data_IF_995064664413
#
_entry.id   IF_995064664413
#
_cell.length_a   1.000
_cell.length_b   1.000
_cell.length_c   1.000
_cell.angle_alpha   90.00
_cell.angle_beta   90.00
_cell.angle_gamma   90.00
#
_symmetry.space_group_name_H-M   'P 1'
#
loop_
_entity.id
_entity.type
_entity.pdbx_description
1 polymer ?
#
# COMPACT_ATOMS: atom_id res chain seq x y z
N UNK A 1 -26.94 -18.51 -2.41
CA UNK A 1 -26.11 -17.20 -2.93
C UNK A 1 -26.83 -15.98 -2.53
N UNK A 2 -25.70 -15.38 -2.07
CA UNK A 2 -26.29 -14.10 -1.87
C UNK A 2 -27.05 -13.06 -2.81
N UNK A 3 -28.12 -12.89 -3.09
CA UNK A 3 -28.44 -11.92 -3.82
C UNK A 3 -27.97 -10.28 -4.22
N UNK A 4 -27.61 -9.90 -4.89
CA UNK A 4 -27.64 -8.56 -5.30
C UNK A 4 -28.67 -7.47 -4.26
N UNK A 5 -28.48 -6.49 -3.45
CA UNK A 5 -28.93 -5.78 -2.79
C UNK A 5 -29.88 -4.59 -3.79
N UNK A 6 -29.23 -4.12 -4.80
CA UNK A 6 -29.79 -3.61 -5.81
C UNK A 6 -30.13 -4.21 -7.46
N UNK A 7 -30.67 -4.16 -7.92
CA UNK A 7 -30.21 -4.59 -9.57
C UNK A 7 -29.51 -3.83 -10.43
N UNK A 8 -29.29 -2.31 -10.11
CA UNK A 8 -29.38 -1.38 -10.86
C UNK A 8 -27.96 -0.68 -9.83
N UNK A 9 -27.37 0.07 -10.34
CA UNK A 9 -26.41 1.08 -9.74
C UNK A 9 -26.24 2.54 -10.76
N UNK A 10 -25.70 3.18 -10.43
CA UNK A 10 -25.48 4.49 -11.14
C UNK A 10 -23.82 5.02 -10.73
N UNK A 11 -23.12 5.11 -11.69
CA UNK A 11 -21.81 5.37 -11.17
C UNK A 11 -21.93 7.04 -12.35
N UNK A 12 -21.40 8.02 -11.96
CA UNK A 12 -21.40 9.50 -13.27
C UNK A 12 -22.12 9.39 -13.56
N UNK A 13 -23.49 9.33 -13.21
CA UNK A 13 -24.76 9.33 -13.96
C UNK A 13 -24.89 8.20 -15.25
N UNK A 14 -24.14 7.05 -15.47
CA UNK A 14 -24.19 6.34 -16.12
C UNK A 14 -24.66 5.09 -15.34
N UNK A 15 -26.07 4.24 -15.46
CA UNK A 15 -26.87 3.48 -14.69
C UNK A 15 -26.33 2.03 -15.39
N UNK A 16 -25.41 1.34 -14.31
CA UNK A 16 -25.80 -0.13 -14.77
C UNK A 16 -26.39 -1.48 -14.23
N UNK A 17 -27.03 -2.32 -15.13
CA UNK A 17 -27.95 -3.55 -14.83
C UNK A 17 -26.64 -4.24 -13.92
N UNK A 18 -27.09 -5.16 -12.46
CA UNK A 18 -25.94 -5.66 -12.22
C UNK A 18 -26.89 -7.59 -12.45
N UNK A 19 -25.83 -8.18 -12.89
CA UNK A 19 -26.39 -9.75 -13.24
C UNK A 19 -26.80 -9.77 -11.53
N UNK A 20 -27.94 -11.31 -11.83
CA UNK A 20 -28.69 -11.86 -11.03
C UNK A 20 -27.82 -13.00 -9.83
N UNK A 21 -26.70 -13.21 -10.43
CA UNK A 21 -25.70 -14.09 -10.05
C UNK A 21 -24.16 -13.96 -10.54
N UNK A 22 -23.33 -14.11 -9.87
CA UNK A 22 -22.03 -14.23 -10.25
C UNK A 22 -21.74 -15.14 -11.39
N UNK A 23 -21.06 -14.45 -12.63
CA UNK A 23 -21.01 -15.23 -13.78
C UNK A 23 -19.37 -14.96 -14.05
N UNK A 24 -18.90 -16.18 -15.04
CA UNK A 24 -16.96 -16.24 -15.70
C UNK A 24 -16.43 -15.97 -14.30
N UNK A 25 -15.53 -15.22 -14.57
CA UNK A 25 -14.56 -14.81 -13.77
C UNK A 25 -14.83 -14.15 -11.80
N UNK A 26 -16.05 -13.87 -12.14
CA UNK A 26 -16.75 -13.01 -10.75
C UNK A 26 -17.01 -14.46 -10.31
N UNK A 27 -17.51 -15.85 -10.37
CA UNK A 27 -17.95 -16.92 -9.67
C UNK A 27 -17.06 -17.06 -8.52
N UNK A 28 -15.84 -17.31 -8.61
CA UNK A 28 -14.48 -17.47 -7.86
C UNK A 28 -14.97 -16.40 -6.64
N UNK A 29 -15.36 -15.40 -6.70
CA UNK A 29 -14.60 -13.94 -5.76
C UNK A 29 -15.72 -14.53 -5.05
N UNK A 30 -14.62 -14.59 -3.66
CA UNK A 30 -14.89 -15.23 -2.19
C UNK A 30 -14.88 -13.11 -2.01
N UNK A 31 -14.33 -12.40 -1.96
CA UNK A 31 -14.65 -10.82 -1.16
C UNK A 31 -14.19 -9.81 -2.65
N UNK A 32 -13.76 -8.52 -1.93
CA UNK A 32 -13.51 -7.18 -2.83
C UNK A 32 -12.15 -7.39 -3.07
N UNK A 33 -11.49 -7.78 -1.74
CA UNK A 33 -9.84 -6.89 -1.11
C UNK A 33 -9.01 -8.37 -0.69
N UNK A 34 -7.87 -8.54 -1.56
CA UNK A 34 -7.19 -9.08 -0.49
C UNK A 34 -6.36 -8.27 0.46
N UNK A 35 -6.32 -9.03 2.02
CA UNK A 35 -5.69 -8.17 3.10
C UNK A 35 -5.16 -9.18 3.64
N UNK A 36 -3.45 -8.81 3.74
CA UNK A 36 -2.64 -9.64 4.85
C UNK A 36 -2.88 -9.02 6.46
N UNK A 37 -3.61 -9.86 7.11
CA UNK A 37 -3.55 -9.07 8.46
C UNK A 37 -2.59 -9.59 9.09
N UNK A 38 -2.19 -10.57 8.80
CA UNK A 38 -0.72 -10.61 9.61
C UNK A 38 0.71 -10.15 9.79
N UNK A 39 0.44 -9.22 8.48
CA UNK A 39 1.50 -8.80 7.88
C UNK A 39 1.35 -7.22 8.09
N UNK A 40 2.02 -6.59 9.46
CA UNK A 40 1.78 -5.35 10.04
C UNK A 40 2.14 -4.32 9.05
N UNK A 41 3.19 -4.55 8.62
CA UNK A 41 3.83 -3.04 7.10
C UNK A 41 2.88 -2.66 6.37
N UNK A 42 2.03 -3.77 6.04
CA UNK A 42 0.69 -3.17 5.20
C UNK A 42 0.32 -1.95 5.50
N UNK A 43 -0.53 -1.92 6.53
CA UNK A 43 -1.16 -1.25 7.34
C UNK A 43 -0.85 -0.72 8.51
N UNK A 44 0.81 -0.85 8.54
CA UNK A 44 1.40 0.34 9.28
C UNK A 44 2.84 1.04 8.73
N UNK A 45 3.13 0.85 7.70
CA UNK A 45 4.12 1.66 6.74
C UNK A 45 3.34 1.80 5.86
N UNK A 46 2.99 1.44 4.84
CA UNK A 46 2.64 1.26 3.43
C UNK A 46 1.11 2.42 3.24
N UNK A 47 0.71 1.86 3.87
CA UNK A 47 -0.78 2.19 3.52
C UNK A 47 -0.96 3.35 4.60
N UNK A 48 -0.23 3.49 6.00
CA UNK A 48 0.22 5.03 6.88
C UNK A 48 0.69 6.23 5.95
N UNK A 49 1.24 5.96 5.13
CA UNK A 49 1.73 6.80 3.96
C UNK A 49 1.21 7.36 3.40
N UNK A 50 -0.36 7.13 2.81
CA UNK A 50 -1.10 7.58 2.32
C UNK A 50 -1.65 8.88 3.31
N UNK A 51 -1.88 8.54 4.29
CA UNK A 51 -2.90 10.22 5.37
C UNK A 51 -1.73 10.71 5.09
N UNK A 52 -0.54 10.08 5.62
CA UNK A 52 0.52 11.34 6.04
C UNK A 52 1.00 12.51 5.19
N UNK A 53 0.65 12.08 3.30
CA UNK A 53 0.96 12.84 2.27
C UNK A 53 -0.28 13.95 2.61
N UNK A 54 -1.41 13.59 3.25
CA UNK A 54 -2.05 14.73 2.91
C UNK A 54 -1.70 15.51 3.56
N UNK A 55 -0.87 15.73 4.76
CA UNK A 55 0.08 16.95 5.43
C UNK A 55 1.30 17.44 5.29
N UNK A 56 1.89 15.93 4.75
CA UNK A 56 3.81 15.74 4.82
C UNK A 56 4.45 15.45 3.39
N UNK A 57 4.61 16.68 2.41
CA UNK A 57 5.06 16.12 1.66
C UNK A 57 6.56 14.96 0.87
N UNK A 58 6.78 14.73 2.26
CA UNK A 58 8.63 13.84 2.01
C UNK A 58 9.15 13.23 3.23
N UNK A 59 9.46 12.43 3.34
CA UNK A 59 10.55 11.74 4.25
C UNK A 59 11.18 13.12 5.22
N UNK A 60 11.68 14.11 4.88
CA UNK A 60 12.41 15.21 5.22
C UNK A 60 11.60 16.10 6.03
N UNK A 61 10.55 16.44 5.38
CA UNK A 61 9.38 16.84 5.95
C UNK A 61 8.44 16.73 7.25
N UNK A 62 8.95 14.96 6.87
CA UNK A 62 7.87 14.15 8.01
C UNK A 62 9.12 14.49 9.19
N UNK A 63 10.40 14.25 9.26
CA UNK A 63 11.64 14.56 10.12
C UNK A 63 11.45 15.44 10.96
N UNK A 64 10.90 16.72 10.66
CA UNK A 64 10.72 17.95 11.23
C UNK A 64 9.19 18.25 11.21
N UNK A 65 8.25 17.46 11.62
CA UNK A 65 7.27 17.40 11.69
C UNK A 65 6.72 18.66 12.87
N UNK A 66 6.18 19.68 12.75
CA UNK A 66 5.42 20.38 13.93
C UNK A 66 4.03 19.67 14.43
N UNK A 67 4.16 20.32 15.86
CA UNK A 67 2.77 20.26 16.64
C UNK A 67 1.61 20.95 15.91
N UNK A 68 1.76 21.54 15.39
CA UNK A 68 0.71 22.19 14.13
C UNK A 68 0.19 21.08 13.36
N UNK A 69 0.96 20.65 12.49
CA UNK A 69 1.16 19.65 11.84
C UNK A 69 0.56 18.48 11.70
N UNK A 70 0.83 17.89 13.25
CA UNK A 70 0.84 16.76 14.20
C UNK A 70 -0.81 16.87 14.32
N UNK A 71 -1.69 17.94 14.50
CA UNK A 71 -2.76 18.45 15.15
C UNK A 71 -3.56 17.94 14.01
N UNK A 72 -2.99 18.81 12.73
CA UNK A 72 -3.60 18.16 11.34
C UNK A 72 -3.81 16.71 10.48
N UNK A 73 -3.26 16.40 11.57
CA UNK A 73 -3.15 14.07 10.81
C UNK A 73 -4.40 13.88 11.20
N UNK A 74 -5.06 14.33 12.59
CA UNK A 74 -6.19 14.10 13.28
C UNK A 74 -7.07 13.29 12.20
N UNK A 75 -7.69 14.44 11.25
CA UNK A 75 -8.63 13.67 10.30
C UNK A 75 -8.58 13.15 9.29
N UNK A 76 -6.95 13.13 8.39
CA UNK A 76 -6.28 12.11 7.74
C UNK A 76 -6.40 10.64 8.14
N UNK A 77 -5.77 10.81 9.52
CA UNK A 77 -5.72 9.35 9.93
C UNK A 77 -7.21 8.44 10.45
N UNK A 78 -8.17 9.64 10.98
CA UNK A 78 -9.59 9.26 10.66
C UNK A 78 -10.11 8.58 9.40
N UNK A 79 -10.12 9.45 8.50
CA UNK A 79 -10.29 9.13 7.30
C UNK A 79 -9.85 7.97 6.82
N UNK A 80 -8.30 7.09 7.24
CA UNK A 80 -7.44 5.98 7.32
C UNK A 80 -8.42 5.19 7.82
N UNK A 81 -8.67 5.04 8.94
CA UNK A 81 -9.28 4.17 9.87
C UNK A 81 -11.04 3.74 9.28
N UNK A 82 -10.99 4.62 8.33
CA UNK A 82 -12.39 4.08 7.67
C UNK A 82 -12.16 3.50 6.26
N UNK A 83 -11.12 3.47 5.41
CA UNK A 83 -10.89 3.25 4.68
C UNK A 83 -10.35 1.71 5.09
N UNK A 84 -9.82 1.57 5.79
CA UNK A 84 -9.00 0.36 6.52
C UNK A 84 -10.42 -0.39 6.90
N UNK A 85 -11.52 0.02 7.33
CA UNK A 85 -13.22 -0.38 7.84
C UNK A 85 -13.29 -0.96 6.84
N UNK A 86 -13.70 -0.04 5.69
CA UNK A 86 -14.34 -0.61 4.66
C UNK A 86 -13.36 -1.99 3.94
N UNK A 87 -11.97 -2.06 3.51
CA UNK A 87 -11.20 -2.89 3.23
C UNK A 87 -11.64 -4.08 3.95
N UNK A 88 -11.76 -4.07 5.30
CA UNK A 88 -11.25 -5.01 6.06
C UNK A 88 -12.64 -6.11 6.16
N UNK A 89 -13.62 -5.19 5.78
CA UNK A 89 -15.28 -5.94 5.45
C UNK A 89 -15.65 -6.58 4.51
N UNK A 90 -14.79 -6.28 3.49
CA UNK A 90 -14.81 -6.99 2.61
C UNK A 90 -13.77 -8.09 2.04
N UNK A 91 -13.16 -8.48 2.50
CA UNK A 91 -12.06 -9.53 2.34
C UNK A 91 -12.59 -10.57 2.14
N UNK A 92 -11.82 -11.42 1.10
CA UNK A 92 -11.89 -12.36 0.77
C UNK A 92 -10.46 -13.43 0.31
N UNK A 93 -10.86 -14.20 0.82
CA UNK A 93 -9.74 -15.27 0.86
C UNK A 93 -9.81 -16.73 -0.40
N UNK A 94 -8.36 -17.48 -0.21
CA UNK A 94 -8.86 -18.86 -0.54
C UNK A 94 -9.98 -19.82 -0.66
N UNK A 95 -10.32 -19.82 1.03
CA UNK A 95 -11.04 -20.62 1.28
C UNK A 95 -12.93 -20.30 1.44
N UNK A 96 -12.91 -18.99 1.18
CA UNK A 96 -13.91 -18.08 0.86
C UNK A 96 -14.14 -16.69 1.51
N UNK A 97 -15.25 -16.46 2.02
CA UNK A 97 -15.31 -14.87 2.57
C UNK A 97 -14.46 -14.97 3.43
N UNK A 98 -13.68 -13.72 3.74
CA UNK A 98 -12.80 -13.43 4.53
C UNK A 98 -13.46 -12.60 5.69
N UNK A 99 -13.38 -12.46 6.82
CA UNK A 99 -13.97 -12.39 8.23
C UNK A 99 -12.85 -11.76 9.12
N UNK A 100 -13.03 -10.41 9.51
CA UNK A 100 -12.12 -10.13 10.59
C UNK A 100 -12.63 -10.88 12.28
N UNK A 101 -11.21 -11.03 12.98
CA UNK A 101 -11.16 -11.93 14.15
C UNK A 101 -9.86 -12.72 13.82
N UNK A 102 -9.81 -13.60 14.72
CA UNK A 102 -8.42 -14.15 14.85
C UNK A 102 -7.58 -14.94 13.31
N UNK A 103 -8.56 -15.49 12.25
CA UNK A 103 -8.42 -15.98 11.26
C UNK A 103 -7.85 -14.94 10.29
N UNK A 104 -7.87 -13.55 10.53
CA UNK A 104 -7.57 -12.03 9.56
C UNK A 104 -6.26 -12.35 9.69
N UNK A 105 -5.32 -12.23 11.19
CA UNK A 105 -4.41 -11.92 11.62
C UNK A 105 -3.92 -13.36 11.52
N UNK A 106 -4.20 -14.36 11.34
CA UNK A 106 -3.04 -15.45 10.95
C UNK A 106 -2.70 -15.94 9.85
N UNK A 107 -0.97 -15.66 9.33
CA UNK A 107 -0.45 -16.14 8.22
C UNK A 107 -0.43 -17.09 7.39
N UNK A 108 -1.17 -18.08 7.88
CA UNK A 108 -1.41 -19.26 7.13
C UNK A 108 -2.65 -19.58 6.19
N UNK A 109 -3.79 -18.41 6.51
CA UNK A 109 -4.53 -17.96 5.96
C UNK A 109 -4.88 -16.77 5.25
N UNK A 110 -4.30 -15.96 5.39
CA UNK A 110 -4.15 -14.52 5.29
C UNK A 110 -2.99 -13.77 5.40
N UNK A 111 -1.98 -14.33 4.96
CA UNK A 111 -0.28 -13.72 5.06
C UNK A 111 -0.53 -13.23 3.60
N UNK A 112 0.92 -12.87 3.57
CA UNK A 112 1.40 -12.22 2.45
C UNK A 112 1.36 -13.29 1.07
N UNK A 113 1.89 -14.48 0.83
CA UNK A 113 1.65 -15.53 -0.15
C UNK A 113 0.16 -16.05 -0.54
N UNK A 114 -0.82 -15.89 0.52
CA UNK A 114 -2.34 -16.46 0.41
C UNK A 114 -2.82 -14.82 -0.11
N UNK A 115 -2.63 -13.55 0.22
CA UNK A 115 -2.90 -12.38 -0.22
C UNK A 115 -2.80 -12.15 -1.55
N UNK A 116 -1.57 -12.84 -2.20
CA UNK A 116 -1.45 -12.92 -3.98
C UNK A 116 -1.55 -14.21 -4.59
N UNK A 117 -1.92 -15.18 -4.16
CA UNK A 117 -2.79 -16.15 -4.63
C UNK A 117 -4.05 -15.88 -4.52
N UNK A 118 -4.90 -15.84 -3.64
CA UNK A 118 -6.22 -15.30 -3.84
C UNK A 118 -6.56 -14.16 -5.00
N UNK A 119 -5.07 -13.20 -5.53
CA UNK A 119 -5.64 -12.32 -6.49
C UNK A 119 -5.41 -13.14 -7.59
N UNK A 120 -4.33 -13.57 -7.95
CA UNK A 120 -3.58 -14.87 -9.04
C UNK A 120 -5.19 -15.56 -9.42
N UNK A 121 -5.97 -16.05 -8.63
CA UNK A 121 -7.09 -16.71 -8.82
C UNK A 121 -8.30 -16.59 -9.07
N UNK A 122 -8.34 -15.15 -8.48
CA UNK A 122 -9.32 -14.57 -9.02
C UNK A 122 -10.02 -14.50 -8.03
N UNK A 123 -10.15 -14.52 -6.31
CA UNK A 123 -10.92 -15.06 -5.47
C UNK A 123 -11.20 -13.60 -4.68
N UNK A 124 -10.48 -12.15 -5.47
CA UNK A 124 -10.50 -10.73 -5.22
C UNK A 124 -10.45 -10.59 -6.37
N UNK A 125 -10.92 -9.12 -6.34
CA UNK A 125 -10.87 -7.89 -7.28
C UNK A 125 -9.46 -6.93 -6.99
N UNK A 126 -9.21 -6.43 -6.08
CA UNK A 126 -8.38 -5.87 -5.73
C UNK A 126 -7.23 -6.44 -4.43
N UNK A 127 -5.60 -6.11 -4.80
CA UNK A 127 -4.81 -6.94 -3.80
C UNK A 127 -3.77 -5.20 -3.50
N UNK A 128 -3.80 -5.04 -2.18
CA UNK A 128 -2.51 -4.06 -1.54
C UNK A 128 -1.37 -4.38 -1.96
N UNK A 129 -0.18 -3.63 -2.22
CA UNK A 129 0.99 -4.43 -2.87
C UNK A 129 1.77 -3.88 -3.70
N UNK A 130 2.93 -3.54 -3.57
CA UNK A 130 3.37 -2.96 -4.18
C UNK A 130 3.93 -4.16 -5.59
N UNK A 131 5.15 -3.69 -6.46
CA UNK A 131 5.40 -3.94 -8.06
C UNK A 131 6.19 -5.16 -8.41
N UNK A 132 6.87 -5.10 -6.37
CA UNK A 132 8.13 -6.32 -6.29
C UNK A 132 7.17 -7.91 -6.60
N UNK A 133 5.76 -7.73 -6.43
CA UNK A 133 5.21 -8.88 -6.05
C UNK A 133 5.23 -9.12 -7.71
N UNK A 134 5.38 -8.18 -8.98
CA UNK A 134 5.42 -8.79 -10.27
C UNK A 134 5.95 -10.34 -10.37
N UNK A 135 6.99 -10.24 -10.17
CA UNK A 135 7.97 -12.09 -9.67
C UNK A 135 6.64 -13.17 -9.34
N UNK A 136 6.06 -12.72 -8.00
CA UNK A 136 5.11 -13.83 -7.45
C UNK A 136 3.88 -13.49 -8.67
N UNK A 137 3.45 -13.01 -8.91
CA UNK A 137 2.12 -13.34 -9.99
C UNK A 137 2.72 -14.10 -11.14
N UNK A 138 4.19 -13.52 -11.54
CA UNK A 138 4.30 -14.43 -13.11
C UNK A 138 5.01 -15.75 -12.84
N UNK A 139 5.23 -16.14 -11.51
CA UNK A 139 5.12 -17.89 -11.37
C UNK A 139 4.21 -17.93 -11.05
N UNK A 140 3.44 -17.96 -10.71
CA UNK A 140 1.33 -18.23 -10.71
C UNK A 140 0.39 -18.37 -11.57
N UNK A 141 0.85 -17.16 -12.44
CA UNK A 141 -0.29 -17.08 -13.60
C UNK A 141 0.40 -15.88 -14.63
N UNK A 142 1.77 -15.95 -15.69
CA UNK A 142 1.85 -14.96 -16.56
C UNK A 142 0.92 -14.33 -16.89
N UNK A 143 -0.35 -14.66 -17.31
CA UNK A 143 -1.70 -13.90 -18.04
C UNK A 143 -1.98 -13.04 -16.90
N UNK A 144 -1.65 -13.01 -15.64
CA UNK A 144 -2.50 -12.59 -14.66
C UNK A 144 -1.35 -11.18 -14.75
N UNK A 145 -0.23 -11.70 -14.52
CA UNK A 145 1.30 -10.66 -14.42
C UNK A 145 0.93 -9.40 -15.38
N UNK A 146 0.62 -10.12 -16.61
CA UNK A 146 0.75 -9.14 -17.88
C UNK A 146 -0.43 -8.10 -17.90
N UNK A 147 -1.55 -8.58 -17.24
CA UNK A 147 -2.72 -7.43 -17.29
C UNK A 147 -3.07 -6.55 -15.94
N UNK A 148 -2.16 -6.85 -14.91
CA UNK A 148 -2.02 -6.48 -13.95
C UNK A 148 -1.36 -5.12 -13.50
N UNK A 149 -2.38 -4.28 -13.06
CA UNK A 149 -1.95 -2.61 -12.64
C UNK A 149 -2.39 -2.03 -11.51
N UNK A 150 -1.81 -0.57 -11.39
CA UNK A 150 -2.01 0.25 -10.17
C UNK A 150 -3.51 1.08 -10.23
N UNK A 151 -3.92 0.75 -9.53
CA UNK A 151 -4.83 1.95 -8.74
C UNK A 151 -4.87 2.84 -8.25
N UNK A 152 -5.45 3.87 -7.60
CA UNK A 152 -5.38 4.85 -6.49
C UNK A 152 -5.82 4.53 -5.27
N UNK A 153 -5.50 4.35 -4.37
CA UNK A 153 -6.38 3.90 -3.13
C UNK A 153 -7.43 4.83 -2.47
N UNK A 154 -8.58 4.93 -2.76
CA UNK A 154 -9.26 5.59 -2.41
C UNK A 154 -10.01 5.83 -1.29
N UNK A 155 -9.49 7.30 -0.79
CA UNK A 155 -9.98 7.65 0.70
C UNK A 155 -11.11 8.71 0.32
N UNK A 156 -11.85 8.56 1.69
CA UNK A 156 -12.62 9.47 2.15
C UNK A 156 -12.14 11.11 2.13
N UNK A 157 -11.46 11.41 1.50
CA UNK A 157 -10.76 12.70 1.32
C UNK A 157 -11.29 14.08 0.92
N UNK A 158 -10.94 14.44 1.74
CA UNK A 158 -11.35 16.41 1.63
C UNK A 158 -10.34 17.66 1.19
N UNK A 159 -10.62 18.43 0.67
CA UNK A 159 -10.18 19.56 0.05
C UNK A 159 -9.17 20.01 1.66
N UNK A 160 -10.26 20.00 2.81
CA UNK A 160 -10.10 20.85 4.15
C UNK A 160 -9.09 19.63 4.68
N UNK A 161 -8.25 18.53 4.20
CA UNK A 161 -7.31 17.35 5.01
C UNK A 161 -6.31 17.66 4.22
N UNK A 162 -6.61 18.18 3.24
CA UNK A 162 -4.97 18.12 2.26
C UNK A 162 -4.23 19.75 2.20
N UNK A 163 -3.36 19.43 2.88
CA UNK A 163 -1.86 20.76 3.17
C UNK A 163 -0.95 20.79 2.30
N UNK A 164 -0.73 19.78 1.27
CA UNK A 164 0.48 19.59 0.05
C UNK A 164 0.17 20.33 -0.98
N UNK A 165 -0.84 21.17 -1.04
CA UNK A 165 -1.32 22.03 -2.49
C UNK A 165 -1.69 21.09 -3.46
N UNK A 166 -2.32 20.04 -2.73
CA UNK A 166 -2.63 18.71 -4.37
C UNK A 166 -4.20 19.19 -3.71
N UNK A 167 -5.55 18.90 -4.58
CA UNK A 167 -6.95 19.24 -4.30
C UNK A 167 -7.37 17.78 -3.64
N UNK A 168 -8.05 17.57 -3.53
CA UNK A 168 -8.97 16.31 -2.81
C UNK A 168 -9.08 15.08 -3.86
N UNK A 169 -8.83 15.87 -4.97
CA UNK A 169 -9.77 15.40 -6.73
C UNK A 169 -7.83 14.50 -6.69
N UNK A 170 -6.92 15.61 -7.56
CA UNK A 170 -5.43 15.23 -7.40
C UNK A 170 -4.86 13.76 -6.49
N UNK A 171 -5.14 14.39 -5.07
CA UNK A 171 -5.12 13.23 -4.21
C UNK A 171 -5.28 11.84 -4.57
N UNK A 172 -6.95 11.91 -4.61
CA UNK A 172 -7.38 10.33 -5.46
C UNK A 172 -7.37 9.99 -6.45
N UNK A 173 -6.25 10.82 -7.33
CA UNK A 173 -5.80 10.29 -8.44
C UNK A 173 -4.32 9.65 -8.35
N UNK A 174 -3.37 9.98 -7.25
CA UNK A 174 -2.50 9.41 -7.49
C UNK A 174 -1.82 8.21 -6.48
N UNK A 175 -0.92 7.68 -6.66
CA UNK A 175 -0.81 6.24 -6.26
C UNK A 175 0.71 6.89 -5.23
N UNK A 176 1.18 6.07 -3.84
CA UNK A 176 1.92 6.40 -3.78
C UNK A 176 3.47 5.34 -4.26
N UNK A 177 4.30 6.47 -4.62
CA UNK A 177 5.56 5.85 -5.00
C UNK A 177 6.55 6.39 -4.28
N UNK A 178 7.77 5.28 -4.15
CA UNK A 178 8.63 5.63 -3.37
C UNK A 178 9.79 4.55 -3.68
N UNK A 179 11.06 5.05 -3.04
CA UNK A 179 12.66 4.08 -3.09
C UNK A 179 12.65 3.51 -1.80
N UNK A 180 11.85 2.08 -1.74
CA UNK A 180 12.03 1.41 -0.58
C UNK A 180 13.36 1.19 0.50
N UNK A 181 14.35 0.60 -0.93
CA UNK A 181 15.88 0.07 -0.24
C UNK A 181 16.76 1.20 -1.31
N UNK A 182 17.62 1.27 -0.11
CA UNK A 182 19.27 1.45 -0.71
C UNK A 182 20.91 0.73 -0.28
N UNK A 183 21.33 1.11 -0.88
CA UNK A 183 22.35 0.48 -1.13
C UNK A 183 23.12 1.47 0.11
N UNK A 184 24.51 0.56 1.22
CA UNK A 184 24.85 1.69 2.05
C UNK A 184 26.09 0.40 2.26
N UNK A 185 27.31 1.53 2.60
CA UNK A 185 28.96 0.79 3.16
C UNK A 185 28.94 0.86 4.05
N UNK A 186 29.17 -0.61 4.72
CA UNK A 186 29.36 -0.34 6.17
C UNK A 186 30.56 0.30 6.57
N UNK A 187 30.86 1.44 7.31
CA UNK A 187 31.98 1.94 7.78
C UNK A 187 33.10 1.49 8.91
N UNK A 188 32.48 -0.06 9.39
CA UNK A 188 33.31 -0.25 10.31
C UNK A 188 34.14 -1.61 10.21
N UNK A 189 33.76 -2.19 8.44
CA UNK A 189 34.85 -2.74 7.72
C UNK A 189 36.00 -2.09 7.18
N UNK A 190 37.00 -3.17 6.71
CA UNK A 190 38.55 -2.79 6.56
C UNK A 190 38.37 -1.88 4.93
N UNK A 191 38.90 -1.07 4.72
CA UNK A 191 39.42 -0.56 3.34
C UNK A 191 38.88 -0.73 2.18
N UNK A 192 39.69 -2.17 2.06
CA UNK A 192 39.54 -3.15 1.11
C UNK A 192 38.48 -3.45 0.68
N UNK A 193 37.86 -4.21 1.59
CA UNK A 193 35.72 -4.65 2.27
C UNK A 193 35.15 -3.08 1.42
N UNK A 194 35.45 -1.93 2.13
CA UNK A 194 34.82 -0.71 1.23
C UNK A 194 34.78 -0.74 -0.17
N UNK A 195 36.32 -0.52 -0.69
CA UNK A 195 36.47 -0.61 -1.78
C UNK A 195 35.99 -1.48 -2.99
N UNK A 196 36.23 -3.01 -2.40
CA UNK A 196 35.49 -3.82 -2.93
C UNK A 196 34.24 -3.85 -3.06
N UNK A 197 32.98 -2.62 -1.78
CA UNK A 197 31.67 -2.90 -2.09
C UNK A 197 31.70 -1.85 -2.99
N UNK A 198 32.04 -1.05 -3.18
CA UNK A 198 31.84 0.12 -4.17
C UNK A 198 32.23 -0.70 -5.41
N UNK A 199 33.32 -1.36 -5.66
CA UNK A 199 33.61 -1.94 -7.24
C UNK A 199 32.20 -2.74 -7.44
N UNK A 200 31.69 -3.78 -6.51
CA UNK A 200 30.31 -4.26 -6.83
C UNK A 200 29.33 -3.75 -6.86
N UNK A 201 29.03 -2.23 -6.63
CA UNK A 201 27.63 -1.59 -6.89
C UNK A 201 28.05 -0.78 -7.85
N UNK A 202 29.38 -0.49 -8.46
CA UNK A 202 29.17 0.20 -9.70
C UNK A 202 29.04 -0.85 -10.74
N UNK A 203 29.65 -2.54 -10.74
CA UNK A 203 29.23 -3.47 -11.66
C UNK A 203 27.82 -3.75 -11.90
N UNK A 204 27.19 -3.42 -10.46
CA UNK A 204 25.81 -3.75 -10.53
C UNK A 204 25.17 -2.53 -11.19
N UNK A 205 25.73 -1.50 -10.82
CA UNK A 205 24.99 0.00 -11.67
C UNK A 205 24.89 0.28 -13.27
N UNK A 206 26.18 -0.24 -13.62
CA UNK A 206 26.43 -0.85 -15.36
C UNK A 206 25.17 -1.17 -16.31
N UNK A 207 24.56 -0.63 -17.14
CA UNK A 207 23.05 -0.59 -17.84
C UNK A 207 22.94 -2.23 -18.26
N UNK A 208 24.09 -2.93 -18.50
CA UNK A 208 23.70 -3.96 -18.94
C UNK A 208 23.05 -5.59 -17.75
N UNK A 209 24.22 -4.83 -16.58
CA UNK A 209 23.52 -5.25 -15.08
C UNK A 209 21.98 -4.87 -14.44
N UNK A 210 22.03 -3.06 -14.56
CA UNK A 210 20.76 -2.87 -14.27
C UNK A 210 19.76 -3.56 -15.13
N UNK A 211 19.94 -3.65 -16.49
CA UNK A 211 18.67 -4.27 -17.58
C UNK A 211 18.24 -5.55 -17.10
N UNK A 212 19.51 -6.73 -16.71
CA UNK A 212 19.24 -8.01 -16.32
C UNK A 212 18.62 -7.96 -14.97
N UNK A 213 19.32 -7.33 -14.27
CA UNK A 213 18.69 -8.09 -12.24
C UNK A 213 18.01 -6.69 -11.66
N UNK A 214 18.13 -5.75 -12.17
CA UNK A 214 17.02 -4.41 -11.49
C UNK A 214 15.54 -4.79 -12.12
N UNK A 215 16.18 -4.75 -13.89
CA UNK A 215 14.25 -4.71 -14.43
C UNK A 215 13.76 -6.09 -14.89
N UNK A 216 15.12 -7.11 -15.07
CA UNK A 216 14.92 -8.33 -15.58
C UNK A 216 14.32 -9.27 -14.32
N UNK A 217 15.12 -9.30 -13.43
CA UNK A 217 14.75 -10.76 -12.89
C UNK A 217 14.24 -9.82 -11.21
N UNK A 218 14.34 -8.84 -10.86
CA UNK A 218 14.00 -8.53 -9.94
C UNK A 218 12.44 -7.65 -10.38
N UNK A 219 12.09 -7.24 -11.31
CA UNK A 219 10.88 -6.11 -11.89
C UNK A 219 11.06 -5.21 -11.13
N UNK A 220 12.31 -4.57 -10.61
CA UNK A 220 12.20 -3.41 -9.91
C UNK A 220 12.49 -1.84 -11.17
N UNK A 221 12.05 -0.65 -10.55
CA UNK A 221 12.35 -0.04 -11.35
C UNK A 221 13.56 0.75 -10.43
N UNK A 222 14.37 1.27 -11.64
CA UNK A 222 16.07 1.91 -11.25
C UNK A 222 15.31 3.45 -10.76
N UNK A 223 16.19 3.76 -10.32
CA UNK A 223 16.02 5.27 -9.23
C UNK A 223 16.47 6.46 -10.82
N UNK A 224 17.16 5.78 -11.31
CA UNK A 224 17.84 7.31 -12.99
C UNK A 224 16.99 5.76 -14.18
N UNK A 225 16.55 5.49 -14.04
CA UNK A 225 15.27 5.32 -14.72
C UNK A 225 14.90 5.98 -15.76
N UNK A 226 15.58 6.28 -17.36
CA UNK A 226 15.27 6.78 -18.26
C UNK A 226 14.90 5.72 -19.49
N UNK A 227 14.78 6.25 -21.05
CA UNK A 227 14.11 5.63 -21.98
C UNK A 227 15.63 4.80 -22.85
N UNK A 228 16.63 4.63 -21.94
CA UNK A 228 17.41 3.63 -22.05
C UNK A 228 17.47 2.47 -21.56
N UNK A 229 16.07 1.66 -20.55
CA UNK A 229 16.01 0.89 -19.96
C UNK A 229 14.99 0.27 -20.59
N UNK A 230 14.82 -0.75 -20.85
CA UNK A 230 13.22 -1.52 -21.60
C UNK A 230 12.42 -2.46 -20.02
N UNK A 231 11.51 -1.59 -20.05
CA UNK A 231 10.56 -1.81 -18.71
C UNK A 231 9.55 -2.68 -19.28
N UNK A 232 9.48 -3.86 -19.22
CA UNK A 232 8.44 -4.74 -19.65
C UNK A 232 7.17 -4.99 -19.20
N UNK A 233 7.73 -5.30 -17.62
CA UNK A 233 6.68 -5.85 -16.43
C UNK A 233 5.46 -5.19 -16.55
N UNK A 234 3.98 -5.39 -16.39
CA UNK A 234 2.62 -4.25 -15.88
C UNK A 234 2.78 -3.74 -14.90
N UNK A 235 3.26 -3.78 -13.77
CA UNK A 235 3.31 -3.07 -12.85
C UNK A 235 3.68 -2.21 -12.50
N UNK A 236 5.13 -2.43 -13.31
CA UNK A 236 6.12 -0.74 -13.27
C UNK A 236 5.80 0.00 -13.83
N UNK A 237 5.40 -0.57 -15.55
CA UNK A 237 4.52 0.10 -16.25
C UNK A 237 3.55 1.08 -16.09
N UNK A 238 3.11 0.78 -15.46
CA UNK A 238 1.36 1.26 -14.62
C UNK A 238 2.54 2.44 -13.99
N UNK A 239 3.57 2.46 -12.99
CA UNK A 239 4.19 2.79 -12.11
C UNK A 239 4.75 4.40 -12.93
N UNK A 240 4.99 4.00 -14.19
CA UNK A 240 5.85 5.17 -14.89
C UNK A 240 4.84 5.80 -15.68
N UNK A 241 3.29 5.11 -16.32
CA UNK A 241 2.10 5.74 -16.36
C UNK A 241 2.07 7.12 -15.13
N UNK A 242 1.94 6.74 -14.08
CA UNK A 242 1.61 7.66 -12.80
C UNK A 242 2.84 8.82 -12.98
N UNK A 243 3.95 8.88 -12.95
CA UNK A 243 5.28 9.26 -12.62
C UNK A 243 4.79 10.37 -13.73
N UNK A 244 5.42 9.88 -14.85
CA UNK A 244 4.52 10.74 -16.60
C UNK A 244 3.36 11.82 -16.31
N UNK A 245 2.19 11.42 -15.50
CA UNK A 245 1.72 12.43 -15.27
C UNK A 245 1.51 13.10 -13.84
N UNK A 246 2.57 12.92 -13.31
CA UNK A 246 2.66 13.56 -11.99
C UNK A 246 1.54 13.30 -10.74
N UNK A 247 1.41 12.18 -11.04
CA UNK A 247 -0.02 11.52 -10.44
C UNK A 247 0.37 10.99 -9.14
N UNK A 248 1.11 11.28 -8.66
CA UNK A 248 1.94 10.18 -7.49
C UNK A 248 2.03 11.20 -5.98
N UNK A 249 1.60 10.37 -5.16
CA UNK A 249 2.57 11.00 -3.48
C UNK A 249 3.81 10.33 -2.92
N UNK A 250 4.41 11.17 -2.14
CA UNK A 250 6.34 10.47 -1.94
C UNK A 250 5.60 9.49 -0.21
N UNK A 251 6.97 8.88 0.48
CA UNK A 251 6.83 8.85 1.58
C UNK A 251 7.04 9.21 2.89
N UNK A 252 6.66 9.71 3.44
CA UNK A 252 6.96 10.75 4.61
C UNK A 252 6.32 9.88 5.83
N UNK A 253 6.12 8.47 6.03
CA UNK A 253 5.72 7.96 7.12
C UNK A 253 8.22 6.98 6.70
N UNK A 254 8.54 6.96 6.05
CA UNK A 254 10.36 7.36 6.55
C UNK A 254 10.71 7.71 7.16
N UNK A 255 9.98 9.53 7.50
CA UNK A 255 10.40 10.41 8.28
C UNK A 255 10.06 9.98 9.32
N UNK A 256 9.10 9.46 9.58
CA UNK A 256 8.13 9.28 11.03
C UNK A 256 9.34 8.15 11.78
N UNK A 257 8.62 8.34 13.30
CA UNK A 257 9.79 7.45 14.43
C UNK A 257 8.69 5.92 13.82
N UNK A 258 9.80 4.78 14.17
CA UNK A 258 9.45 3.45 13.15
C UNK A 258 8.12 2.97 14.62
N UNK A 259 8.54 3.03 15.80
CA UNK A 259 7.81 2.09 16.98
C UNK A 259 6.65 2.93 16.60
N UNK A 260 6.26 3.85 16.27
CA UNK A 260 4.76 4.84 16.32
C UNK A 260 4.10 4.11 14.93
N UNK A 261 4.40 4.17 14.30
CA UNK A 261 3.20 3.37 12.92
C UNK A 261 3.50 2.27 12.86
N UNK A 262 4.62 1.24 13.58
CA UNK A 262 4.46 -0.14 13.84
C UNK A 262 4.13 -0.43 15.16
N UNK A 263 4.04 0.05 16.25
CA UNK A 263 3.53 -0.36 17.44
C UNK A 263 2.30 -0.04 17.61
N UNK A 264 2.28 1.93 17.98
CA UNK A 264 0.83 3.01 18.38
C UNK A 264 -0.24 2.79 17.46
N UNK A 265 0.24 1.96 15.74
CA UNK A 265 -0.73 2.34 14.99
C UNK A 265 -1.07 0.63 14.24
N UNK A 266 0.30 -0.07 13.95
CA UNK A 266 -0.01 -1.21 13.18
C UNK A 266 -0.37 -2.36 14.48
N UNK A 267 0.23 -2.52 15.56
CA UNK A 267 0.21 -2.82 16.80
C UNK A 267 -1.20 -2.84 17.35
N UNK A 268 -1.37 -1.69 17.59
CA UNK A 268 -3.09 -1.71 18.25
C UNK A 268 -4.23 -1.45 16.71
N UNK A 269 -3.98 -1.38 15.84
CA UNK A 269 -4.86 -1.95 14.57
C UNK A 269 -5.52 -3.46 14.61
N UNK A 270 -3.78 -4.17 14.53
CA UNK A 270 -4.19 -5.51 14.87
C UNK A 270 -4.98 -6.13 15.61
N UNK A 271 -4.90 -5.67 17.02
CA UNK A 271 -5.22 -6.53 18.15
C UNK A 271 -6.53 -5.48 18.65
N UNK A 272 -6.63 -4.47 18.26
CA UNK A 272 -8.24 -3.79 18.30
C UNK A 272 -9.24 -3.72 17.35
N UNK A 273 -8.72 -3.64 16.37
CA UNK A 273 -9.53 -4.06 15.30
C UNK A 273 -9.64 -4.42 14.34
N UNK A 274 -8.53 -5.13 13.83
CA UNK A 274 -8.35 -6.78 13.00
C UNK A 274 -9.04 -7.57 13.88
N UNK A 275 -8.94 -7.81 14.62
CA UNK A 275 -9.73 -9.15 16.06
C UNK A 275 -10.92 -8.79 16.17
N UNK A 276 -11.45 -7.62 15.98
CA UNK A 276 -12.91 -7.32 15.70
C UNK A 276 -13.81 -7.32 15.00
N UNK A 277 -15.15 -7.66 15.11
CA UNK A 277 -15.67 -7.90 13.80
C UNK A 277 -16.37 -6.39 13.33
N UNK A 278 -16.94 -5.79 14.37
CA UNK A 278 -17.63 -4.56 14.02
C UNK A 278 -16.88 -3.38 15.28
N UNK A 279 -16.58 -1.75 13.89
CA UNK A 279 -15.74 -1.45 14.45
C UNK A 279 -16.76 -0.18 14.79
N UNK A 280 -16.67 0.43 16.19
CA UNK A 280 -17.52 1.98 16.44
C UNK A 280 -16.74 2.99 15.94
N UNK A 281 -17.33 4.29 15.73
CA UNK A 281 -16.42 5.13 15.60
C UNK A 281 -16.06 5.93 16.32
N UNK A 282 -16.92 5.69 17.92
CA UNK A 282 -16.12 6.58 19.02
C UNK A 282 -14.58 5.89 19.53
N UNK A 283 -14.23 4.27 19.09
CA UNK A 283 -13.55 3.51 19.39
C UNK A 283 -12.14 3.88 17.87
N UNK A 284 -12.97 4.58 16.96
CA UNK A 284 -11.67 4.88 15.91
C UNK A 284 -11.11 5.86 16.56
N UNK A 285 -12.19 7.21 16.87
CA UNK A 285 -11.84 8.45 17.59
C UNK A 285 -10.72 8.57 18.84
N UNK A 286 -10.83 7.00 19.77
CA UNK A 286 -10.44 7.15 20.88
C UNK A 286 -8.57 6.69 20.42
N UNK A 287 -8.47 5.48 19.16
CA UNK A 287 -7.59 5.37 19.13
C UNK A 287 -6.59 6.27 18.03
N UNK A 288 -7.46 7.09 17.52
CA UNK A 288 -6.46 8.48 16.67
C UNK A 288 -5.83 9.09 17.66
N UNK A 289 -6.70 9.43 18.82
CA UNK A 289 -6.27 10.71 19.54
C UNK A 289 -4.65 9.75 20.01
N UNK A 290 -5.29 8.71 20.49
CA UNK A 290 -3.97 7.85 21.41
C UNK A 290 -2.70 8.09 20.19
N UNK A 291 -3.05 7.52 18.68
CA UNK A 291 -2.05 7.45 17.91
C UNK A 291 -1.20 8.94 18.10
N UNK A 292 -1.93 10.10 17.99
CA UNK A 292 -1.57 11.30 17.82
C UNK A 292 -0.82 11.50 18.81
N UNK A 293 -1.23 11.12 20.34
CA UNK A 293 -0.28 11.50 21.32
C UNK A 293 0.93 10.72 21.31
N UNK A 294 1.02 9.61 20.83
CA UNK A 294 1.98 8.41 20.45
C UNK A 294 2.86 8.88 20.00
N UNK A 295 2.92 9.41 18.87
CA UNK A 295 3.63 10.39 17.66
C UNK A 295 4.14 11.56 18.52
N UNK A 296 3.74 12.55 19.22
CA UNK A 296 4.21 13.55 20.16
C UNK A 296 5.21 12.90 21.18
N UNK A 297 4.88 11.96 22.10
CA UNK A 297 5.92 11.99 22.90
C UNK A 297 6.89 10.90 22.32
N UNK A 298 6.89 10.40 20.70
CA UNK A 298 8.39 10.04 20.55
C UNK A 298 9.04 10.98 19.85
N UNK A 299 8.70 12.19 19.49
CA UNK A 299 9.54 13.41 18.96
C UNK A 299 10.45 13.98 19.70
N UNK A 300 9.90 13.87 21.47
CA UNK A 300 10.11 14.53 22.56
C UNK A 300 11.48 14.09 23.03
N UNK A 301 11.81 12.71 22.30
CA UNK A 301 13.03 11.58 23.03
C UNK A 301 13.78 11.91 21.70
#
# INVERSE_FOLDING_TARGET
>A
MAKPSAQKISLGGKAYTLAASKTGRAEKLTGVFAFAGSEKWTYGDHSVNIFLNMVLESAGAAAKVSEAQISQLRDPLFAYMKNLDLVTSHVGGLKGKGQRGPDLINSANFGYDQSVQAYVDGNVLFLQQGNWIAVNIEAIDPAVATRSSFIPVKMPVTDAMVKTGMTAKQFNEAIPIYVPNYYVINAKVSKAEQDAAVDFLLWMNSKENVQKYIVGDFKAIPYNADSSFTITDSLSKSIISYLDKGAFISNPYMGMPKPWYRDDIAGNVMEKFLNKKDWADKDIEAFVDNALAGLKAKLQK
#
